data_IF_724518374843
#
_entry.id   IF_724518374843
#
_cell.length_a   1.000
_cell.length_b   1.000
_cell.length_c   1.000
_cell.angle_alpha   90.00
_cell.angle_beta   90.00
_cell.angle_gamma   90.00
#
_symmetry.space_group_name_H-M   'P 1'
#
loop_
_entity.id
_entity.type
_entity.pdbx_description
1 polymer ?
#
# COMPACT_ATOMS: atom_id res chain seq x y z
N UNK A 1 -3.12 35.17 -6.66
CA UNK A 1 -2.40 34.34 -6.95
C UNK A 1 -2.22 33.56 -5.26
N UNK A 2 -2.34 32.38 -5.39
CA UNK A 2 -2.59 31.78 -3.71
C UNK A 2 -0.99 31.26 -3.94
N UNK A 3 -0.43 31.35 -3.29
CA UNK A 3 0.72 30.84 -2.45
C UNK A 3 0.89 29.37 -2.39
N UNK A 4 1.01 28.52 -3.60
CA UNK A 4 1.11 27.28 -2.98
C UNK A 4 2.42 27.09 -2.52
N UNK A 5 2.27 25.58 -1.26
CA UNK A 5 3.29 25.32 -0.82
C UNK A 5 3.90 24.03 -1.56
N UNK A 6 4.20 23.57 -2.26
CA UNK A 6 4.64 22.27 -3.10
C UNK A 6 5.31 21.51 -2.13
N UNK A 7 5.00 19.82 -1.71
CA UNK A 7 4.50 19.37 -2.62
C UNK A 7 2.32 19.61 -2.64
N UNK A 8 2.14 19.51 -4.32
CA UNK A 8 1.05 19.58 -3.83
C UNK A 8 0.55 18.48 -5.13
N UNK A 9 -1.17 17.74 -4.72
CA UNK A 9 -1.68 16.93 -5.28
C UNK A 9 -3.41 17.28 -6.54
N UNK A 10 -3.11 17.39 -7.56
CA UNK A 10 -3.68 17.64 -8.39
C UNK A 10 -4.80 16.96 -8.73
N UNK A 11 -6.16 17.02 -8.70
CA UNK A 11 -7.00 15.90 -8.91
C UNK A 11 -7.92 16.51 -9.77
N UNK A 12 -8.44 15.74 -11.19
CA UNK A 12 -9.08 16.50 -12.51
C UNK A 12 -10.47 16.31 -11.68
N UNK A 13 -11.29 17.38 -11.11
CA UNK A 13 -13.36 16.78 -11.25
C UNK A 13 -13.54 16.42 -12.16
N UNK A 14 -14.47 15.33 -11.93
CA UNK A 14 -15.21 14.54 -12.37
C UNK A 14 -14.82 12.92 -13.30
N UNK A 15 -13.79 12.68 -12.12
CA UNK A 15 -12.94 11.44 -12.59
C UNK A 15 -13.36 10.55 -11.47
N UNK A 16 -12.97 9.32 -11.67
CA UNK A 16 -12.96 7.91 -11.31
C UNK A 16 -11.44 6.92 -10.99
N UNK A 17 -11.40 6.82 -10.40
CA UNK A 17 -10.15 5.68 -10.23
C UNK A 17 -8.91 6.66 -10.24
N UNK A 18 -8.92 7.91 -9.37
CA UNK A 18 -8.16 8.84 -9.54
C UNK A 18 -7.24 9.06 -11.36
N UNK A 19 -8.06 8.74 -12.41
CA UNK A 19 -7.67 9.15 -13.37
C UNK A 19 -6.87 10.27 -13.96
N UNK A 20 -6.01 10.58 -14.06
CA UNK A 20 -4.64 11.90 -14.13
C UNK A 20 -4.74 12.43 -13.20
N UNK A 21 -4.86 12.26 -11.91
CA UNK A 21 -4.46 12.21 -10.86
C UNK A 21 -2.79 12.67 -10.45
N UNK A 22 -1.82 13.43 -9.88
CA UNK A 22 -0.64 13.85 -10.19
C UNK A 22 -0.02 14.32 -8.83
N UNK A 23 0.87 13.64 -8.21
CA UNK A 23 1.68 14.44 -7.10
C UNK A 23 3.48 15.30 -7.94
N UNK A 24 2.72 16.98 -7.80
CA UNK A 24 3.57 17.49 -8.05
C UNK A 24 4.73 18.49 -7.34
N UNK A 25 5.89 18.23 -7.02
CA UNK A 25 6.87 18.62 -6.20
C UNK A 25 7.60 19.73 -6.14
N UNK A 26 7.21 20.61 -7.87
CA UNK A 26 7.96 21.88 -7.93
C UNK A 26 6.83 22.47 -9.08
N UNK A 27 6.90 23.87 -8.79
CA UNK A 27 6.23 24.86 -10.21
C UNK A 27 6.11 23.89 -11.48
N UNK A 28 7.83 23.89 -11.89
CA UNK A 28 8.07 23.16 -13.26
C UNK A 28 6.93 22.02 -13.18
N UNK A 29 7.02 21.36 -12.78
CA UNK A 29 6.09 20.18 -12.58
C UNK A 29 4.30 20.31 -12.85
N UNK A 30 4.15 21.68 -12.55
CA UNK A 30 2.82 22.12 -12.59
C UNK A 30 2.62 22.52 -14.07
N UNK A 31 3.17 22.96 -14.63
CA UNK A 31 3.13 23.61 -15.79
C UNK A 31 3.17 22.63 -16.76
N UNK A 32 4.47 21.61 -16.16
CA UNK A 32 4.35 20.41 -17.65
C UNK A 32 3.04 19.73 -17.48
N UNK A 33 2.53 19.64 -16.23
CA UNK A 33 1.40 18.49 -16.06
C UNK A 33 -0.10 19.81 -16.67
N UNK A 34 -0.04 20.40 -16.39
CA UNK A 34 -1.26 21.23 -17.00
C UNK A 34 -1.62 21.82 -18.68
N UNK A 35 -0.17 21.54 -19.31
CA UNK A 35 0.10 21.66 -20.72
C UNK A 35 -0.03 20.42 -21.13
N UNK A 36 -0.02 19.35 -20.71
CA UNK A 36 -0.57 17.87 -21.15
C UNK A 36 -1.89 17.46 -20.83
N UNK A 37 -2.53 17.96 -19.60
CA UNK A 37 -3.62 17.80 -19.51
C UNK A 37 -4.35 18.83 -19.14
N UNK A 38 -4.31 20.31 -18.99
CA UNK A 38 -5.18 21.36 -19.33
C UNK A 38 -6.46 21.43 -20.50
N UNK A 39 -6.01 20.58 -21.91
CA UNK A 39 -6.65 20.69 -22.68
C UNK A 39 -7.69 19.69 -22.55
N UNK A 40 -8.01 18.73 -21.75
CA UNK A 40 -9.03 17.58 -21.83
C UNK A 40 -9.70 17.77 -20.34
N UNK A 41 -9.22 18.60 -19.38
CA UNK A 41 -9.70 18.69 -18.31
C UNK A 41 -9.82 19.78 -17.72
N UNK A 42 -11.29 20.28 -17.30
CA UNK A 42 -11.71 22.00 -17.02
C UNK A 42 -11.91 22.48 -16.02
N UNK A 43 -11.59 21.40 -15.09
CA UNK A 43 -11.51 21.61 -13.81
C UNK A 43 -10.43 21.23 -13.11
N UNK A 44 -9.48 21.78 -11.71
CA UNK A 44 -8.59 21.26 -11.10
C UNK A 44 -8.70 21.40 -9.78
N UNK A 45 -8.76 20.59 -8.87
CA UNK A 45 -8.60 20.79 -7.47
C UNK A 45 -7.05 20.84 -7.23
N UNK A 46 -6.65 21.84 -6.47
CA UNK A 46 -5.11 21.87 -5.91
C UNK A 46 -5.05 21.63 -4.74
N UNK A 47 -4.43 20.51 -3.80
CA UNK A 47 -4.21 20.47 -2.44
C UNK A 47 -2.83 20.42 -2.32
N UNK A 48 -2.16 20.88 -0.79
CA UNK A 48 -1.69 20.58 -0.27
C UNK A 48 -1.36 18.98 -0.18
N UNK A 49 0.18 18.64 -0.23
CA UNK A 49 0.08 17.22 -0.61
C UNK A 49 0.63 16.39 0.61
N UNK A 50 -0.22 16.00 1.78
CA UNK A 50 -0.03 15.30 3.11
C UNK A 50 0.98 13.91 2.99
N UNK A 51 2.23 14.32 2.43
CA UNK A 51 3.39 13.72 2.73
C UNK A 51 3.93 12.52 3.93
N UNK A 52 4.18 11.60 3.84
CA UNK A 52 4.52 10.46 4.92
C UNK A 52 2.79 10.56 6.04
N UNK A 53 1.65 10.55 5.29
CA UNK A 53 0.82 10.00 6.33
C UNK A 53 0.21 8.84 6.03
N UNK A 54 -0.60 7.99 7.52
CA UNK A 54 -0.96 7.16 6.48
C UNK A 54 -2.13 6.93 6.08
N UNK A 55 -2.57 6.36 4.61
CA UNK A 55 -3.75 6.41 4.53
C UNK A 55 -4.90 5.54 4.96
N UNK A 56 -6.56 5.60 5.53
CA UNK A 56 -6.91 4.97 6.13
C UNK A 56 -8.09 5.32 5.50
N UNK A 57 -9.54 4.17 5.56
CA UNK A 57 -10.87 4.18 5.16
C UNK A 57 -11.71 3.48 6.54
N UNK A 58 -12.76 4.04 6.39
CA UNK A 58 -14.19 3.71 6.85
C UNK A 58 -15.30 3.16 5.82
N UNK A 59 -15.66 2.20 5.88
CA UNK A 59 -16.86 1.47 5.30
C UNK A 59 -18.01 1.74 6.42
N UNK A 60 -19.13 1.98 6.01
CA UNK A 60 -20.41 2.01 6.83
C UNK A 60 -21.42 1.89 6.46
N UNK A 61 -22.44 1.55 7.45
CA UNK A 61 -23.88 2.23 6.66
C UNK A 61 -24.93 2.97 7.52
N UNK A 62 -25.18 4.10 7.12
CA UNK A 62 -26.24 5.13 8.33
C UNK A 62 -27.19 5.11 8.40
N UNK A 63 -28.48 5.28 9.02
CA UNK A 63 -29.59 5.12 8.59
C UNK A 63 -30.11 6.91 8.82
N UNK A 64 -28.95 8.18 8.43
CA UNK A 64 -29.46 9.28 9.03
C UNK A 64 -29.19 10.42 10.18
N UNK A 65 -29.01 8.96 11.50
CA UNK A 65 -28.49 9.26 12.42
C UNK A 65 -27.82 8.83 13.32
N UNK A 66 -27.39 7.82 13.36
CA UNK A 66 -26.53 6.48 13.46
C UNK A 66 -25.84 6.33 12.14
N UNK A 67 -24.20 5.27 12.68
CA UNK A 67 -24.33 4.90 11.62
C UNK A 67 -23.55 3.51 12.28
N UNK A 68 -23.59 2.32 11.20
CA UNK A 68 -22.84 0.98 11.72
C UNK A 68 -21.49 1.27 11.03
N UNK A 69 -20.04 1.24 11.90
CA UNK A 69 -18.66 1.10 11.65
C UNK A 69 -17.99 -0.20 11.93
N UNK A 70 -18.18 -1.21 11.15
CA UNK A 70 -17.23 -2.45 11.52
C UNK A 70 -15.85 -2.44 11.92
N UNK A 71 -15.24 -1.34 11.68
CA UNK A 71 -13.90 -1.48 12.10
C UNK A 71 -13.23 0.38 10.68
N UNK A 72 -11.89 0.09 11.13
CA UNK A 72 -10.89 1.29 10.30
C UNK A 72 -10.44 -0.02 9.19
N UNK A 73 -10.02 0.45 8.44
CA UNK A 73 -9.03 -0.44 7.14
C UNK A 73 -7.99 0.89 6.94
N UNK A 74 -6.76 0.35 7.08
CA UNK A 74 -5.68 0.88 7.50
C UNK A 74 -4.60 0.55 5.98
N UNK A 75 -4.12 1.10 5.02
CA UNK A 75 -3.35 1.17 3.90
C UNK A 75 -1.88 1.19 4.60
N UNK A 76 -0.84 -0.02 4.00
CA UNK A 76 0.23 -0.57 3.86
C UNK A 76 0.89 0.85 3.36
N UNK A 77 0.45 0.84 2.56
CA UNK A 77 1.45 2.16 1.51
C UNK A 77 1.11 3.54 2.09
N UNK A 78 1.77 4.57 2.08
CA UNK A 78 1.70 5.93 2.63
C UNK A 78 0.81 6.99 1.76
N UNK A 79 -0.13 7.84 2.16
CA UNK A 79 -0.78 8.50 1.04
C UNK A 79 -0.25 9.42 -0.05
N UNK A 80 -1.10 8.95 -1.18
CA UNK A 80 -0.56 9.08 -2.50
C UNK A 80 -0.34 8.09 -3.30
N UNK A 81 -0.15 6.78 -3.15
CA UNK A 81 -0.76 5.77 -3.58
C UNK A 81 -2.11 5.41 -3.77
N UNK A 82 -3.09 5.19 -4.66
CA UNK A 82 -4.22 5.06 -4.94
C UNK A 82 -4.58 4.03 -3.87
N UNK A 83 -5.68 4.05 -3.00
CA UNK A 83 -6.48 2.74 -2.84
C UNK A 83 -6.85 1.83 -3.03
N UNK A 84 -6.87 1.82 -4.02
CA UNK A 84 -7.03 0.27 -5.38
C UNK A 84 -6.35 -0.12 -5.39
N UNK A 85 -4.76 0.22 -5.40
CA UNK A 85 -3.80 -0.42 -5.33
C UNK A 85 -2.48 -0.06 -4.36
N UNK A 86 -3.47 -0.32 -3.35
CA UNK A 86 -2.23 -0.02 -1.47
C UNK A 86 -3.30 -1.49 -1.21
N UNK A 87 -2.02 -1.97 -0.28
CA UNK A 87 -2.36 -3.21 0.26
C UNK A 87 -3.11 -2.81 1.53
N UNK A 88 -4.35 -3.40 2.05
CA UNK A 88 -5.33 -2.58 3.24
C UNK A 88 -5.10 -3.48 3.70
N UNK A 89 -5.23 -3.10 5.42
CA UNK A 89 -5.48 -4.25 6.89
C UNK A 89 -6.13 -3.47 7.38
N UNK A 90 -7.40 -4.70 7.86
CA UNK A 90 -8.72 -4.76 8.41
C UNK A 90 -9.03 -5.54 9.97
N UNK A 91 -9.38 -5.17 10.79
CA UNK A 91 -9.24 -4.15 11.22
C UNK A 91 -8.04 -3.27 11.62
N UNK A 92 -7.68 -2.06 11.41
CA UNK A 92 -6.61 -1.24 11.93
C UNK A 92 -5.62 -2.04 13.17
N UNK A 93 -4.38 -2.22 12.61
CA UNK A 93 -3.47 -3.00 13.76
C UNK A 93 -2.82 -1.54 14.43
N UNK A 94 -2.09 -0.68 13.51
CA UNK A 94 -1.11 0.09 13.94
C UNK A 94 -1.65 1.45 14.19
N UNK A 95 -2.98 1.83 13.42
CA UNK A 95 -3.60 3.21 14.24
C UNK A 95 -3.32 3.08 15.36
N UNK A 96 -3.50 4.03 16.07
CA UNK A 96 -3.34 4.25 17.78
C UNK A 96 -5.37 4.46 18.06
N UNK A 97 -5.90 4.00 18.78
CA UNK A 97 -7.46 4.02 19.26
C UNK A 97 -7.84 5.36 19.28
N UNK A 98 -7.33 5.80 20.04
CA UNK A 98 -7.33 7.68 20.03
C UNK A 98 -7.80 7.97 18.86
N UNK A 99 -7.06 8.09 17.94
CA UNK A 99 -6.89 8.58 16.16
C UNK A 99 -8.03 7.68 15.53
N UNK A 100 -8.23 6.43 15.83
CA UNK A 100 -9.76 6.01 15.30
C UNK A 100 -11.05 6.00 15.92
N UNK A 101 -11.41 6.66 17.30
CA UNK A 101 -12.37 6.99 18.14
C UNK A 101 -12.84 8.48 17.14
N UNK A 102 -11.32 9.41 16.59
CA UNK A 102 -11.41 10.59 16.05
C UNK A 102 -12.63 10.61 14.66
N UNK A 103 -11.77 9.29 13.89
CA UNK A 103 -12.25 8.97 12.53
C UNK A 103 -13.46 8.80 12.84
N UNK A 104 -13.92 7.43 13.49
CA UNK A 104 -15.41 7.47 13.83
C UNK A 104 -15.98 8.45 14.27
N UNK A 105 -15.84 9.43 15.11
CA UNK A 105 -16.79 10.35 15.71
C UNK A 105 -16.84 11.84 14.41
N UNK A 106 -15.86 11.72 13.41
CA UNK A 106 -15.55 12.41 12.31
C UNK A 106 -16.99 11.48 10.91
N UNK A 107 -16.98 10.16 10.57
CA UNK A 107 -17.92 9.70 10.39
C UNK A 107 -19.47 10.13 10.70
N UNK A 108 -19.31 9.81 11.68
CA UNK A 108 -20.71 10.05 13.01
C UNK A 108 -21.60 11.52 12.60
N UNK A 109 -20.39 12.64 12.55
CA UNK A 109 -20.79 14.01 12.17
C UNK A 109 -21.36 14.27 10.88
N UNK A 110 -20.66 13.60 9.52
CA UNK A 110 -20.42 13.50 8.31
C UNK A 110 -21.97 12.75 8.09
N UNK A 111 -22.60 11.97 8.38
CA UNK A 111 -23.35 10.91 8.04
C UNK A 111 -24.82 11.83 8.77
N UNK A 112 -24.83 12.28 10.19
CA UNK A 112 -25.46 13.18 10.30
C UNK A 112 -26.10 14.52 9.89
N UNK A 113 -25.22 15.49 9.53
CA UNK A 113 -24.86 16.65 8.60
C UNK A 113 -25.82 15.98 7.12
N UNK A 114 -24.57 15.63 6.77
CA UNK A 114 -25.68 15.25 5.03
C UNK A 114 -26.70 14.62 4.86
N UNK A 115 -27.07 13.65 6.23
CA UNK A 115 -28.31 12.79 6.06
C UNK A 115 -28.11 12.04 5.11
N UNK A 116 -27.07 11.16 5.22
CA UNK A 116 -26.70 10.05 4.71
C UNK A 116 -27.86 9.13 5.04
N UNK A 117 -28.26 8.32 3.98
CA UNK A 117 -28.74 7.05 4.82
C UNK A 117 -28.57 5.96 3.28
N UNK A 118 -28.20 5.08 4.33
CA UNK A 118 -27.58 3.55 2.98
C UNK A 118 -26.18 3.50 2.98
N UNK A 119 -25.17 3.40 2.03
CA UNK A 119 -23.45 3.03 2.35
C UNK A 119 -22.90 4.20 2.22
N UNK A 120 -21.71 3.74 3.31
CA UNK A 120 -20.86 5.54 3.04
C UNK A 120 -19.76 4.79 3.21
N UNK A 121 -18.32 5.31 2.51
CA UNK A 121 -17.13 5.44 2.01
C UNK A 121 -16.31 6.92 2.92
N UNK A 122 -15.48 6.88 3.03
CA UNK A 122 -14.79 7.85 3.75
C UNK A 122 -13.25 7.47 3.87
N UNK A 123 -12.46 7.77 3.10
CA UNK A 123 -10.72 8.12 3.56
C UNK A 123 -10.04 9.36 4.42
N UNK A 124 -9.63 8.96 4.76
CA UNK A 124 -8.55 9.61 5.65
C UNK A 124 -7.05 10.23 5.12
N UNK A 125 -6.66 11.09 5.95
CA UNK A 125 -4.70 10.91 5.56
C UNK A 125 -4.37 11.28 7.17
N UNK A 126 -3.62 10.46 7.98
CA UNK A 126 -3.24 10.84 9.58
C UNK A 126 -2.10 10.94 9.12
N UNK A 127 -1.77 12.03 10.09
CA UNK A 127 -0.22 12.97 9.97
C UNK A 127 -0.23 13.64 11.42
N UNK A 128 1.19 13.01 12.08
CA UNK A 128 1.27 13.74 13.05
C UNK A 128 0.21 13.71 14.45
N UNK A 129 -0.65 12.66 14.11
CA UNK A 129 -1.68 12.17 15.55
C UNK A 129 -2.59 13.39 14.67
N UNK A 130 -2.62 13.90 13.68
CA UNK A 130 -3.92 14.87 12.98
C UNK A 130 -4.76 13.98 11.91
N UNK A 131 -6.36 13.70 11.82
CA UNK A 131 -6.94 12.96 11.04
C UNK A 131 -7.52 14.28 10.10
N UNK A 132 -7.19 13.80 9.19
CA UNK A 132 -7.59 14.54 7.56
C UNK A 132 -8.86 14.11 6.94
N UNK A 133 -9.64 14.88 6.70
CA UNK A 133 -10.13 14.06 5.03
C UNK A 133 -10.06 14.19 3.91
N UNK A 134 -10.00 12.85 3.58
CA UNK A 134 -9.58 13.13 1.61
C UNK A 134 -10.99 13.14 0.91
N UNK A 135 -11.91 12.64 1.21
CA UNK A 135 -12.65 12.60 0.33
C UNK A 135 -14.62 12.04 0.89
N UNK A 136 -15.06 12.05 0.92
CA UNK A 136 -16.51 11.27 1.28
C UNK A 136 -17.81 10.84 -0.23
N UNK A 137 -17.88 9.49 0.26
CA UNK A 137 -18.02 8.58 -1.10
C UNK A 137 -19.55 8.25 -0.51
N UNK A 138 -20.71 8.94 -0.57
CA UNK A 138 -22.09 8.56 0.51
C UNK A 138 -22.87 7.24 -0.58
N UNK A 139 -21.91 6.32 -0.97
CA UNK A 139 -22.38 4.95 -1.80
C UNK A 139 -21.50 3.81 -1.17
N UNK A 140 -21.52 2.55 -1.53
CA UNK A 140 -20.62 1.32 -1.89
C UNK A 140 -19.49 2.57 -2.17
N UNK A 141 -18.22 1.46 -1.73
CA UNK A 141 -16.66 1.07 -1.93
C UNK A 141 -16.56 0.06 -2.64
N UNK A 142 -15.33 -0.14 -3.03
CA UNK A 142 -14.87 -1.20 -3.41
C UNK A 142 -14.08 -2.09 -2.78
N UNK A 143 -14.30 -1.50 -0.96
CA UNK A 143 -13.79 -2.45 -0.08
C UNK A 143 -15.06 -3.36 0.87
N UNK A 144 -16.23 -2.75 0.52
CA UNK A 144 -17.37 -2.81 1.11
C UNK A 144 -17.20 -4.91 1.49
N UNK A 145 -16.73 -5.02 0.46
CA UNK A 145 -17.23 -6.70 0.00
C UNK A 145 -15.88 -7.62 1.31
N UNK A 146 -14.83 -6.52 1.11
CA UNK A 146 -13.47 -7.01 1.83
C UNK A 146 -13.71 -7.15 3.28
N UNK A 147 -14.51 -5.81 3.75
CA UNK A 147 -15.16 -5.62 5.02
C UNK A 147 -15.89 -6.82 5.47
N UNK A 148 -17.22 -6.67 4.59
CA UNK A 148 -18.01 -7.59 4.96
C UNK A 148 -17.33 -9.50 5.54
N UNK A 149 -16.59 -9.24 4.18
CA UNK A 149 -15.75 -11.42 4.57
C UNK A 149 -15.28 -11.64 6.00
N UNK A 150 -14.45 -10.46 6.48
CA UNK A 150 -13.46 -10.13 7.35
C UNK A 150 -13.82 -10.16 8.92
N UNK A 151 -15.28 -8.74 9.16
CA UNK A 151 -16.28 -8.77 10.25
C UNK A 151 -16.79 -9.73 10.07
N UNK A 152 -17.38 -10.65 9.26
CA UNK A 152 -18.85 -11.63 9.25
C UNK A 152 -19.84 -10.59 9.03
N UNK A 153 -20.07 -9.36 8.51
CA UNK A 153 -21.27 -8.21 9.30
C UNK A 153 -21.34 -8.26 7.12
N UNK A 154 -22.64 -9.03 6.68
CA UNK A 154 -23.55 -8.55 5.31
C UNK A 154 -23.63 -6.89 4.95
N UNK A 155 -22.78 -6.04 4.67
CA UNK A 155 -22.81 -4.84 4.74
C UNK A 155 -24.06 -4.29 4.01
N UNK A 156 -23.83 -5.13 2.43
CA UNK A 156 -25.07 -5.42 1.59
C UNK A 156 -26.00 -5.20 1.59
N UNK A 157 -25.95 -6.17 2.85
CA UNK A 157 -28.09 -6.38 2.97
C UNK A 157 -28.40 -5.59 4.03
N UNK A 158 -27.46 -5.18 5.13
CA UNK A 158 -27.38 -4.08 6.03
C UNK A 158 -28.02 -2.90 5.18
N UNK A 159 -27.38 -2.43 4.17
CA UNK A 159 -27.60 -0.95 3.23
C UNK A 159 -28.64 -1.44 2.81
N UNK A 160 -29.32 -2.78 2.46
CA UNK A 160 -30.60 -2.39 1.77
C UNK A 160 -31.74 -2.41 2.55
N UNK A 161 -31.42 -2.65 4.00
CA UNK A 161 -32.39 -3.26 4.74
C UNK A 161 -32.73 -1.81 5.15
N UNK A 162 -31.72 -1.34 5.40
CA UNK A 162 -31.46 0.68 6.10
C UNK A 162 -32.68 1.59 4.50
N UNK A 163 -32.09 1.42 3.77
CA UNK A 163 -32.56 1.87 2.86
C UNK A 163 -34.12 1.49 2.24
N UNK A 164 -34.12 0.65 3.39
CA UNK A 164 -36.00 0.52 3.48
C UNK A 164 -36.21 0.20 4.42
N UNK A 165 -36.00 0.97 5.39
CA UNK A 165 -36.65 1.87 6.47
C UNK A 165 -36.75 0.93 7.78
N UNK A 166 -35.62 -0.12 7.71
CA UNK A 166 -35.03 -0.56 8.78
C UNK A 166 -33.98 -0.11 9.77
N UNK A 167 -34.14 -0.59 10.93
CA UNK A 167 -32.94 0.19 11.99
C UNK A 167 -31.77 -0.58 11.59
N UNK A 168 -30.68 0.00 12.10
CA UNK A 168 -29.26 -0.39 11.70
C UNK A 168 -28.89 -1.38 12.97
N UNK A 169 -28.83 -2.93 12.74
CA UNK A 169 -28.38 -3.70 13.53
C UNK A 169 -26.91 -3.43 14.58
N UNK A 170 -27.44 -4.10 16.02
CA UNK A 170 -25.83 -3.74 16.47
C UNK A 170 -24.80 -4.48 16.30
N UNK A 171 -23.49 -3.82 16.72
CA UNK A 171 -22.30 -4.75 15.80
C UNK A 171 -22.19 -5.94 16.64
N UNK A 172 -21.78 -6.79 15.96
CA UNK A 172 -21.25 -7.87 16.78
C UNK A 172 -19.72 -7.80 17.35
N UNK A 173 -19.42 -8.32 18.37
CA UNK A 173 -18.46 -8.39 18.95
C UNK A 173 -16.93 -8.23 18.04
N UNK A 174 -15.73 -8.05 18.43
CA UNK A 174 -14.60 -7.58 17.35
C UNK A 174 -14.37 -8.49 16.29
N UNK A 175 -13.86 -7.97 15.33
CA UNK A 175 -14.01 -9.09 14.43
C UNK A 175 -12.42 -10.17 14.74
N UNK A 176 -12.78 -11.34 14.20
CA UNK A 176 -11.87 -12.67 14.96
C UNK A 176 -10.87 -12.97 14.22
N UNK A 177 -10.46 -12.33 12.96
CA UNK A 177 -9.24 -12.31 12.21
C UNK A 177 -8.85 -11.03 12.17
N UNK A 178 -7.57 -10.84 11.57
CA UNK A 178 -7.27 -9.84 10.48
C UNK A 178 -7.10 -10.35 8.99
N UNK A 179 -7.69 -9.31 8.07
CA UNK A 179 -7.63 -9.69 6.66
C UNK A 179 -6.63 -8.59 6.17
N UNK A 180 -6.32 -9.11 5.25
CA UNK A 180 -5.20 -7.87 4.32
C UNK A 180 -5.75 -8.35 3.18
N UNK A 181 -5.91 -7.20 2.19
CA UNK A 181 -6.11 -7.01 0.69
C UNK A 181 -5.07 -6.78 0.25
N UNK A 182 -4.71 -7.89 -0.96
CA UNK A 182 -3.75 -7.34 -1.48
C UNK A 182 -3.92 -6.85 -2.89
N UNK A 183 -3.44 -6.14 -4.11
CA UNK A 183 -4.07 -5.97 -5.22
C UNK A 183 -3.19 -6.70 -6.10
N UNK A 184 -3.74 -7.01 -7.34
CA UNK A 184 -3.34 -8.15 -8.29
C UNK A 184 -3.63 -6.90 -9.40
N UNK A 185 -2.49 -6.93 -10.42
CA UNK A 185 -2.06 -6.68 -11.43
C UNK A 185 -2.16 -7.13 -12.59
N UNK A 186 -2.94 -6.81 -14.09
CA UNK A 186 -3.03 -7.57 -14.92
C UNK A 186 -1.59 -7.60 -16.03
N UNK A 187 -0.48 -8.14 -15.31
CA UNK A 187 0.72 -7.69 -16.06
C UNK A 187 1.18 -8.32 -17.22
N UNK A 188 0.81 -9.85 -17.01
CA UNK A 188 0.94 -11.06 -18.30
C UNK A 188 0.50 -10.47 -19.27
N UNK A 189 -1.18 -9.16 -19.75
CA UNK A 189 -1.49 -8.71 -20.61
C UNK A 189 -1.40 -7.55 -21.19
N UNK A 190 -0.23 -6.64 -20.11
CA UNK A 190 0.05 -5.45 -20.51
C UNK A 190 1.58 -5.02 -20.99
N UNK A 191 1.65 -5.48 -22.52
CA UNK A 191 3.28 -5.13 -22.62
C UNK A 191 3.97 -3.74 -22.88
N UNK A 192 3.99 -3.12 -22.24
CA UNK A 192 5.32 -1.83 -22.01
C UNK A 192 4.25 -0.81 -20.68
N UNK A 193 3.08 -1.23 -19.82
CA UNK A 193 2.97 -0.63 -18.73
C UNK A 193 4.33 -0.17 -18.05
N UNK A 194 4.38 0.23 -17.31
CA UNK A 194 5.44 0.81 -15.95
C UNK A 194 4.86 0.50 -14.77
N UNK A 195 5.02 -0.14 -13.95
CA UNK A 195 4.70 -0.47 -12.87
C UNK A 195 4.72 0.17 -11.50
N UNK A 196 4.83 1.38 -11.36
CA UNK A 196 5.29 2.33 -10.44
C UNK A 196 3.51 3.01 -9.76
N UNK A 197 3.66 2.48 -8.76
CA UNK A 197 2.63 3.00 -8.01
C UNK A 197 2.23 4.36 -7.57
N UNK A 198 0.98 5.08 -7.50
CA UNK A 198 0.65 6.26 -7.92
C UNK A 198 -0.34 6.36 -7.27
N UNK A 199 -1.16 8.24 -7.60
CA UNK A 199 -2.67 8.77 -7.38
C UNK A 199 -3.21 8.02 -8.20
N UNK A 200 -3.19 6.67 -9.39
CA UNK A 200 -3.60 6.73 -10.21
C UNK A 200 -3.73 5.05 -9.85
N UNK A 201 -5.05 4.07 -10.12
CA UNK A 201 -5.57 3.00 -10.03
C UNK A 201 -4.75 2.40 -11.17
N UNK A 202 -4.25 0.81 -11.27
CA UNK A 202 -3.57 0.40 -11.78
C UNK A 202 -4.30 -1.40 -12.03
N UNK A 203 -4.26 -1.81 -11.45
CA UNK A 203 -4.80 -3.01 -10.27
C UNK A 203 -5.69 -3.16 -11.21
N UNK A 204 -6.23 -4.44 -11.52
CA UNK A 204 -7.39 -5.22 -12.19
C UNK A 204 -8.41 -5.51 -11.15
N UNK A 205 -7.91 -6.60 -10.10
CA UNK A 205 -8.30 -7.51 -8.93
C UNK A 205 -7.44 -7.36 -7.57
N UNK A 206 -7.81 -8.44 -6.66
CA UNK A 206 -7.99 -8.15 -5.30
C UNK A 206 -7.65 -9.57 -4.84
N UNK A 207 -7.20 -9.61 -4.00
CA UNK A 207 -6.86 -10.84 -3.36
C UNK A 207 -6.79 -11.03 -1.16
N UNK A 208 -7.15 -11.76 -0.88
CA UNK A 208 -7.44 -11.40 0.96
C UNK A 208 -6.59 -12.41 1.53
N UNK A 209 -6.02 -12.38 2.19
CA UNK A 209 -5.13 -13.40 3.06
C UNK A 209 -6.17 -12.70 4.44
N UNK A 210 -6.37 -13.54 5.60
CA UNK A 210 -6.67 -14.34 6.48
C UNK A 210 -5.83 -14.41 7.21
N UNK A 211 -6.22 -13.74 8.66
CA UNK A 211 -5.18 -14.71 9.85
C UNK A 211 -5.63 -14.44 11.36
N UNK A 212 -5.15 -15.09 12.12
CA UNK A 212 -5.56 -14.43 13.67
C UNK A 212 -4.67 -13.35 13.86
N UNK A 213 -3.63 -12.96 13.55
CA UNK A 213 -2.54 -11.70 13.38
C UNK A 213 -1.88 -11.09 11.84
N UNK A 214 -1.47 -9.84 11.60
CA UNK A 214 -1.40 -9.65 11.12
C UNK A 214 -0.25 -10.16 9.92
N UNK A 215 0.63 -10.83 10.57
CA UNK A 215 1.94 -11.18 10.01
C UNK A 215 1.33 -12.69 9.48
N UNK A 216 0.38 -13.37 10.08
CA UNK A 216 -0.33 -14.93 9.39
C UNK A 216 -1.40 -14.03 8.57
N UNK A 217 -1.32 -12.88 8.26
CA UNK A 217 -3.00 -12.85 6.93
C UNK A 217 -1.83 -11.91 5.54
N UNK A 218 -0.72 -11.36 6.60
CA UNK A 218 0.03 -10.87 5.36
C UNK A 218 0.67 -12.43 4.56
N UNK A 219 0.96 -13.24 4.90
CA UNK A 219 1.91 -13.85 4.46
C UNK A 219 0.68 -15.01 3.53
N UNK A 220 -0.30 -14.72 4.27
CA UNK A 220 -1.64 -15.26 3.14
C UNK A 220 -1.82 -14.44 2.31
N UNK A 221 -1.78 -13.41 2.25
CA UNK A 221 -2.18 -12.32 1.26
C UNK A 221 -0.80 -12.25 0.41
N UNK A 222 0.59 -12.38 0.13
CA UNK A 222 1.34 -13.02 -0.30
C UNK A 222 1.35 -14.34 -1.42
N UNK A 223 1.05 -15.18 -0.54
CA UNK A 223 0.82 -16.60 -0.72
C UNK A 223 -0.72 -16.58 -1.90
N UNK A 224 -1.61 -15.73 -1.86
CA UNK A 224 -3.01 -15.64 -2.61
C UNK A 224 -2.52 -14.59 -3.49
N UNK A 225 -1.82 -14.05 -3.40
CA UNK A 225 -1.03 -13.13 -4.88
C UNK A 225 -0.48 -14.03 -5.60
N UNK A 226 0.53 -15.16 -5.35
CA UNK A 226 1.40 -15.68 -5.92
C UNK A 226 2.61 -15.57 -6.11
N UNK A 227 2.88 -14.62 -4.55
CA UNK A 227 4.65 -14.59 -4.46
C UNK A 227 5.00 -15.48 -3.71
N UNK A 228 6.16 -15.99 -3.81
CA UNK A 228 6.81 -17.10 -3.00
C UNK A 228 7.76 -15.95 -2.44
N UNK A 229 7.47 -15.76 -0.81
CA UNK A 229 8.26 -15.25 -0.23
C UNK A 229 9.73 -16.09 0.51
N UNK A 230 9.30 -17.62 0.40
CA UNK A 230 10.13 -18.38 0.95
C UNK A 230 11.66 -18.70 0.15
N UNK A 231 11.71 -17.69 -0.83
CA UNK A 231 12.80 -18.07 -1.65
C UNK A 231 14.06 -17.11 -0.90
N UNK A 232 15.08 -17.41 -1.05
CA UNK A 232 15.79 -16.84 -0.25
C UNK A 232 16.90 -15.94 -0.17
N UNK A 233 16.55 -15.58 -2.06
CA UNK A 233 17.53 -13.75 -2.01
C UNK A 233 16.80 -12.77 -1.74
N UNK A 234 16.60 -11.39 -1.97
CA UNK A 234 16.26 -10.28 -1.62
C UNK A 234 17.08 -9.20 -2.72
N UNK A 235 16.93 -8.61 -3.45
CA UNK A 235 17.42 -7.44 -4.16
C UNK A 235 17.18 -5.87 -3.61
N UNK A 236 17.81 -5.72 -3.16
CA UNK A 236 17.94 -3.58 -2.13
C UNK A 236 18.71 -3.28 -3.33
N UNK A 237 17.99 -1.98 -3.65
CA UNK A 237 18.88 -0.77 -4.54
C UNK A 237 17.73 0.57 -4.43
N UNK A 238 18.33 1.45 -3.63
CA UNK A 238 17.57 2.28 -2.74
C UNK A 238 18.92 3.92 -3.17
N UNK A 239 18.01 4.83 -3.25
CA UNK A 239 18.87 6.10 -3.46
C UNK A 239 19.78 6.28 -2.02
N UNK A 240 21.09 6.98 -2.85
CA UNK A 240 22.09 6.78 -2.26
C UNK A 240 21.55 7.82 -0.18
N UNK A 241 20.66 8.61 -0.30
CA UNK A 241 20.26 9.72 0.78
C UNK A 241 19.81 8.78 1.52
N UNK A 242 18.94 7.78 0.89
CA UNK A 242 17.60 7.10 1.64
C UNK A 242 17.96 6.15 2.19
N UNK A 243 19.49 5.44 2.43
CA UNK A 243 19.23 4.27 2.89
C UNK A 243 19.40 3.96 4.23
N UNK A 244 19.74 5.37 4.66
CA UNK A 244 19.59 5.62 6.78
C UNK A 244 18.48 5.07 6.79
N UNK A 245 17.17 5.35 6.44
CA UNK A 245 15.66 5.06 6.61
C UNK A 245 15.37 3.56 6.26
N UNK A 246 16.13 2.98 5.94
CA UNK A 246 15.89 1.49 5.52
C UNK A 246 16.83 0.33 6.29
N UNK A 247 17.93 1.04 7.09
CA UNK A 247 19.09 0.25 7.62
C UNK A 247 18.58 -0.78 8.82
N UNK A 248 17.48 -0.46 9.88
CA UNK A 248 16.86 -0.92 10.69
C UNK A 248 16.42 -2.05 10.10
N UNK A 249 15.23 -2.04 8.67
CA UNK A 249 14.36 -3.09 7.99
C UNK A 249 15.44 -4.06 7.26
N UNK A 250 16.49 -3.36 6.85
CA UNK A 250 17.53 -4.24 6.12
C UNK A 250 17.97 -5.03 6.70
N UNK A 251 18.37 -4.76 8.44
CA UNK A 251 19.09 -5.74 9.34
C UNK A 251 18.05 -6.88 9.80
N UNK A 252 16.47 -6.62 9.98
CA UNK A 252 15.27 -7.84 10.09
C UNK A 252 15.37 -8.63 8.86
N UNK A 253 15.42 -8.22 7.86
CA UNK A 253 15.68 -9.26 6.75
C UNK A 253 16.86 -9.77 6.92
N UNK A 254 18.26 -9.14 6.53
CA UNK A 254 19.43 -9.93 7.36
C UNK A 254 19.20 -11.34 8.16
N UNK A 255 18.78 -11.01 9.35
CA UNK A 255 18.38 -11.75 10.46
C UNK A 255 17.71 -12.63 10.17
N UNK A 256 17.01 -12.69 9.43
CA UNK A 256 16.20 -13.99 8.76
C UNK A 256 17.02 -14.75 7.68
N UNK A 257 17.60 -14.75 7.49
CA UNK A 257 18.63 -15.63 6.60
C UNK A 257 18.58 -15.30 5.52
N UNK A 258 18.08 -14.16 4.72
CA UNK A 258 18.11 -14.14 3.16
C UNK A 258 19.20 -13.16 2.76
N UNK A 259 19.90 -13.57 1.68
CA UNK A 259 20.97 -13.03 1.05
C UNK A 259 20.41 -11.69 0.16
N UNK A 260 21.48 -10.81 0.48
CA UNK A 260 21.34 -9.66 0.49
C UNK A 260 21.75 -9.13 -0.81
N UNK A 261 21.04 -8.90 -2.05
CA UNK A 261 22.02 -8.49 -3.61
C UNK A 261 21.74 -7.21 -3.74
N UNK A 262 22.32 -5.90 -3.92
CA UNK A 262 22.82 -4.63 -4.03
C UNK A 262 23.44 -4.21 -4.74
N UNK A 263 23.26 -3.05 -5.42
CA UNK A 263 24.23 -2.32 -6.56
C UNK A 263 25.34 -1.62 -5.58
N UNK A 264 26.15 -1.37 -6.43
CA UNK A 264 27.39 -1.00 -5.66
C UNK A 264 27.62 0.20 -5.04
N UNK A 265 26.75 1.26 -4.93
CA UNK A 265 26.98 2.06 -3.58
C UNK A 265 25.95 2.66 -3.14
N UNK A 266 25.00 1.03 -3.03
CA UNK A 266 23.96 0.34 -1.77
C UNK A 266 24.82 -0.44 -1.14
N UNK A 267 25.45 -1.51 -1.83
CA UNK A 267 26.50 -1.97 -0.90
C UNK A 267 27.50 -1.48 -0.03
N UNK A 268 28.16 -0.93 -0.53
CA UNK A 268 29.16 0.19 0.35
C UNK A 268 28.28 0.41 1.29
N UNK A 269 27.27 1.32 1.72
CA UNK A 269 26.81 1.39 3.16
C UNK A 269 26.35 0.67 3.70
N UNK A 270 25.71 -0.34 2.93
CA UNK A 270 25.51 -1.39 3.65
C UNK A 270 26.59 -2.14 4.89
N UNK A 271 27.60 -2.36 4.26
CA UNK A 271 29.02 -3.13 4.74
C UNK A 271 29.29 -2.28 5.77
N UNK A 272 29.45 -0.78 5.87
CA UNK A 272 29.68 -0.04 7.31
C UNK A 272 28.69 -0.38 8.14
N UNK A 273 27.17 -0.85 8.00
CA UNK A 273 26.56 -1.15 8.86
C UNK A 273 26.71 -2.70 9.53
N UNK A 274 27.72 -3.11 8.72
CA UNK A 274 27.88 -5.02 9.09
C UNK A 274 27.04 -5.70 8.82
N UNK A 275 26.41 -5.27 7.41
CA UNK A 275 25.31 -6.18 6.05
C UNK A 275 26.06 -6.40 5.44
N UNK A 276 26.51 -7.46 4.54
CA UNK A 276 27.50 -8.24 3.86
C UNK A 276 25.97 -8.19 2.94
N UNK A 277 26.65 -7.88 1.59
CA UNK A 277 25.57 -8.12 0.22
C UNK A 277 26.38 -8.37 -0.64
N UNK A 278 26.16 -9.16 -1.73
CA UNK A 278 26.70 -9.72 -2.54
C UNK A 278 26.29 -8.41 -3.77
N UNK A 279 27.41 -7.89 -4.89
CA UNK A 279 27.17 -7.26 -5.18
C UNK A 279 26.56 -7.28 -7.03
N UNK A 280 25.54 -6.41 -7.48
CA UNK A 280 25.34 -6.52 -8.58
C UNK A 280 25.33 -5.31 -9.25
N UNK A 281 25.42 -5.51 -11.20
CA UNK A 281 25.18 -4.85 -11.64
C UNK A 281 24.26 -3.85 -11.73
N UNK A 282 23.91 -2.56 -12.58
CA UNK A 282 22.87 -2.02 -12.77
C UNK A 282 22.53 -2.81 -14.63
N UNK A 283 21.45 -2.88 -14.76
CA UNK A 283 21.53 -3.28 -16.27
C UNK A 283 21.82 -3.04 -17.23
N UNK A 284 22.51 -1.52 -17.75
CA UNK A 284 23.10 -1.09 -18.04
C UNK A 284 24.77 -1.27 -17.72
N UNK A 285 25.22 -1.71 -16.93
CA UNK A 285 26.50 -1.51 -16.31
C UNK A 285 27.00 -3.25 -16.91
N UNK A 286 26.22 -4.17 -17.43
CA UNK A 286 26.69 -4.88 -17.36
C UNK A 286 26.57 -5.91 -16.79
N UNK A 287 26.97 -7.68 -16.74
CA UNK A 287 26.55 -8.64 -16.13
C UNK A 287 27.67 -8.88 -14.73
N UNK A 288 27.15 -9.75 -13.72
CA UNK A 288 26.16 -10.50 -13.21
C UNK A 288 25.11 -8.58 -12.30
N UNK A 289 23.82 -8.73 -13.32
CA UNK A 289 23.32 -7.57 -13.00
C UNK A 289 21.42 -7.96 -12.12
N UNK A 290 20.82 -7.17 -11.93
CA UNK A 290 19.28 -7.48 -11.30
C UNK A 290 18.62 -8.64 -12.56
N UNK A 291 18.75 -8.04 -13.82
CA UNK A 291 17.96 -9.23 -14.38
C UNK A 291 18.55 -10.82 -14.03
N UNK A 292 19.92 -10.66 -14.42
CA UNK A 292 20.75 -12.26 -14.30
C UNK A 292 20.53 -12.77 -13.04
N UNK A 293 20.22 -12.11 -12.01
CA UNK A 293 19.59 -12.75 -10.65
C UNK A 293 18.06 -13.03 -10.14
N UNK A 294 17.13 -11.99 -11.19
CA UNK A 294 15.96 -12.36 -11.33
C UNK A 294 15.99 -13.73 -12.03
N UNK A 295 16.73 -14.17 -12.72
CA UNK A 295 16.42 -15.49 -13.85
C UNK A 295 16.81 -16.71 -12.73
N UNK A 296 17.50 -16.86 -11.82
CA UNK A 296 17.89 -17.38 -10.50
C UNK A 296 16.81 -18.34 -9.91
N UNK A 297 15.71 -16.97 -10.24
CA UNK A 297 14.49 -17.71 -9.65
C UNK A 297 14.60 -17.69 -8.32
N UNK A 298 15.48 -18.13 -7.49
CA UNK A 298 15.72 -17.84 -5.71
C UNK A 298 15.45 -16.25 -5.16
N UNK A 299 14.97 -15.22 -5.64
CA UNK A 299 14.65 -14.23 -5.10
C UNK A 299 12.99 -14.04 -4.47
N UNK A 300 12.85 -13.18 -3.22
CA UNK A 300 11.63 -13.68 -2.58
C UNK A 300 11.50 -12.12 -2.93
N UNK A 301 11.86 -10.75 -2.85
CA UNK A 301 11.33 -9.66 -3.09
C UNK A 301 12.37 -8.82 -3.75
N UNK A 302 12.00 -7.79 -4.22
CA UNK A 302 12.90 -7.05 -4.88
C UNK A 302 12.36 -5.41 -3.97
N UNK A 303 13.38 -4.94 -3.12
CA UNK A 303 13.28 -3.89 -2.77
C UNK A 303 13.52 -2.43 -2.85
N UNK A 304 12.98 -1.78 -4.13
CA UNK A 304 13.50 -0.63 -4.74
C UNK A 304 12.65 0.78 -4.49
N UNK A 305 13.02 1.69 -3.98
CA UNK A 305 12.65 2.81 -3.80
C UNK A 305 13.04 3.79 -4.99
N UNK A 306 12.02 4.78 -6.11
CA UNK A 306 12.25 5.23 -7.00
C UNK A 306 13.05 6.63 -6.50
N UNK A 307 13.89 6.42 -7.43
CA UNK A 307 14.51 8.30 -7.27
C UNK A 307 13.81 9.46 -8.11
N UNK A 308 14.37 10.22 -7.57
CA UNK A 308 13.15 12.04 -7.92
C UNK A 308 13.23 11.89 -9.99
N UNK A 309 14.27 11.12 -10.63
CA UNK A 309 14.21 11.11 -11.93
C UNK A 309 13.83 10.06 -12.44
N UNK A 310 13.24 9.36 -12.08
CA UNK A 310 12.64 7.60 -12.08
C UNK A 310 11.84 7.52 -13.81
N UNK A 311 11.74 8.30 -13.66
CA UNK A 311 10.89 8.46 -15.12
C UNK A 311 12.34 8.53 -16.31
N UNK A 312 12.77 8.57 -16.07
CA UNK A 312 14.20 8.67 -17.18
C UNK A 312 15.22 7.49 -17.26
N UNK A 313 14.68 6.66 -15.88
CA UNK A 313 15.36 5.71 -15.66
C UNK A 313 15.60 4.78 -16.29
N UNK A 314 15.18 3.90 -17.39
CA UNK A 314 15.03 3.14 -18.54
C UNK A 314 15.61 1.60 -17.41
N UNK A 315 16.60 1.19 -16.85
CA UNK A 315 16.93 0.17 -15.87
C UNK A 315 15.48 0.08 -14.65
N UNK A 316 14.92 1.22 -14.64
CA UNK A 316 13.96 0.55 -13.42
C UNK A 316 12.84 0.01 -13.70
N UNK A 317 12.06 0.63 -15.21
CA UNK A 317 10.89 0.21 -16.00
C UNK A 317 10.89 -1.29 -16.18
N UNK A 318 12.38 -1.83 -16.29
CA UNK A 318 12.85 -3.17 -17.19
C UNK A 318 12.67 -4.27 -15.53
N UNK A 319 13.72 -3.65 -14.79
CA UNK A 319 13.12 -4.36 -13.26
C UNK A 319 12.31 -4.70 -12.87
N UNK A 320 11.32 -3.55 -12.85
CA UNK A 320 10.14 -3.87 -11.97
C UNK A 320 8.97 -4.60 -12.77
N UNK A 321 8.97 -4.64 -13.67
CA UNK A 321 8.22 -5.87 -15.31
C UNK A 321 9.16 -7.48 -14.60
N UNK A 322 10.16 -7.08 -14.80
CA UNK A 322 11.14 -8.71 -14.53
C UNK A 322 10.70 -9.36 -13.65
N UNK A 323 10.41 -8.16 -12.72
CA UNK A 323 10.15 -8.73 -10.66
C UNK A 323 8.41 -9.47 -11.34
N UNK A 324 7.74 -8.46 -11.61
CA UNK A 324 6.47 -9.09 -11.83
C UNK A 324 6.22 -10.73 -12.76
N UNK A 325 7.06 -10.31 -13.84
CA UNK A 325 6.91 -11.74 -14.89
C UNK A 325 7.34 -13.06 -13.96
N UNK A 326 8.05 -12.93 -13.10
CA UNK A 326 8.89 -13.93 -12.48
C UNK A 326 7.82 -14.25 -11.02
N UNK A 327 7.15 -13.29 -10.47
CA UNK A 327 6.31 -13.47 -9.52
C UNK A 327 7.13 -13.36 -8.24
N UNK A 328 7.95 -12.35 -8.29
CA UNK A 328 9.27 -11.74 -7.15
C UNK A 328 8.31 -10.59 -6.64
N UNK A 329 8.01 -10.70 -5.47
CA UNK A 329 7.26 -9.41 -4.77
C UNK A 329 8.49 -8.10 -4.83
N UNK A 330 7.75 -6.85 -5.58
CA UNK A 330 8.05 -5.76 -5.59
C UNK A 330 7.57 -5.40 -4.91
N UNK A 331 8.65 -4.51 -3.72
CA UNK A 331 8.51 -3.62 -2.81
C UNK A 331 8.60 -1.25 -3.36
N UNK A 332 8.14 -1.03 -3.32
CA UNK A 332 8.19 0.50 -3.45
C UNK A 332 8.16 1.68 -2.76
N UNK A 333 7.78 1.20 -1.53
CA UNK A 333 7.57 2.12 -0.65
C UNK A 333 8.45 1.39 0.99
N UNK A 334 8.60 2.54 1.59
CA UNK A 334 9.63 1.65 3.30
C UNK A 334 8.47 1.27 3.99
N UNK A 335 7.43 1.23 4.11
CA UNK A 335 6.20 0.53 4.90
C UNK A 335 6.21 -1.04 4.34
N UNK A 336 6.12 -1.39 2.77
CA UNK A 336 6.08 -2.31 2.86
C UNK A 336 7.13 -3.28 2.81
N UNK A 337 8.31 -2.92 2.68
CA UNK A 337 9.54 -3.00 3.25
C UNK A 337 9.54 -3.12 4.63
N UNK A 338 9.05 -3.01 5.57
CA UNK A 338 9.12 -2.93 7.09
C UNK A 338 8.09 -4.14 7.31
N UNK A 339 7.04 -4.03 6.15
CA UNK A 339 6.25 -5.44 6.72
C UNK A 339 6.67 -6.60 6.42
N UNK A 340 7.48 -6.43 5.15
CA UNK A 340 7.81 -7.54 4.54
C UNK A 340 9.16 -8.32 5.64
N UNK A 341 9.79 -7.50 6.14
CA UNK A 341 10.84 -7.49 6.85
C UNK A 341 10.51 -8.67 8.18
N UNK A 342 9.59 -7.90 8.77
CA UNK A 342 8.55 -8.59 9.92
C UNK A 342 7.72 -10.22 10.00
N UNK A 343 7.64 -10.34 8.49
CA UNK A 343 7.18 -11.76 7.63
C UNK A 343 8.13 -12.54 7.64
N UNK A 344 9.03 -12.46 7.04
CA UNK A 344 10.07 -12.96 7.00
C UNK A 344 11.03 -13.85 8.10
N UNK A 345 11.22 -12.72 8.96
CA UNK A 345 12.03 -12.39 10.51
C UNK A 345 10.66 -13.82 11.16
N UNK A 346 10.07 -13.22 11.16
CA UNK A 346 8.23 -14.65 12.02
C UNK A 346 8.44 -15.89 11.24
N UNK A 347 8.93 -16.19 10.37
CA UNK A 347 8.65 -17.52 9.31
C UNK A 347 10.16 -17.94 9.59
N UNK A 348 11.26 -17.03 9.42
CA UNK A 348 12.59 -17.95 10.28
C UNK A 348 12.27 -18.75 11.56
N UNK A 349 12.18 -17.75 12.53
CA UNK A 349 11.97 -17.80 13.91
C UNK A 349 10.91 -18.79 14.24
N UNK A 350 10.07 -19.42 13.22
CA UNK A 350 9.53 -20.55 13.39
C UNK A 350 9.92 -21.94 12.50
N UNK A 351 10.49 -21.58 11.69
CA UNK A 351 11.53 -22.77 11.21
C UNK A 351 12.26 -23.24 12.11
N UNK A 352 13.25 -22.56 12.70
CA UNK A 352 14.36 -22.54 13.63
C UNK A 352 13.34 -23.26 14.91
N UNK A 353 12.32 -23.13 15.56
CA UNK A 353 11.56 -23.74 16.39
C UNK A 353 10.92 -25.07 15.93
N UNK A 354 10.80 -25.05 15.02
CA UNK A 354 10.39 -26.57 14.30
C UNK A 354 11.64 -27.93 14.30
N UNK A 355 12.85 -27.47 13.63
CA UNK A 355 13.88 -27.78 13.88
C UNK A 355 14.71 -27.97 15.35
N UNK A 356 14.81 -27.23 16.53
CA UNK A 356 14.82 -27.66 17.87
C UNK A 356 13.94 -28.79 18.11
N UNK A 357 12.83 -28.82 18.52
CA UNK A 357 11.55 -29.85 18.41
C UNK A 357 11.60 -31.04 18.09
N UNK A 358 12.48 -31.01 16.83
CA UNK A 358 12.38 -31.95 16.27
C UNK A 358 13.91 -32.82 16.32
N UNK A 359 14.79 -32.26 17.32
CA UNK A 359 15.84 -32.80 17.73
C UNK A 359 15.89 -33.27 19.71
N UNK A 360 14.90 -32.22 20.15
CA UNK A 360 14.79 -33.18 21.28
C UNK A 360 13.90 -34.06 21.03
#
# INVERSE_FOLDING_TARGET
VMELSFPVIVRPSYTISGSHMAILKTKDDLEEYLRDHGKFVKEFLVEEYLDNSIEAEIDGVSDGNDVLIPGIIEHVEEAGIHSGDSTSIFPSVNIPNHIQETMKEYTRLICRELKVIGPINIQFAIKDGIVHIIEINPRSSRSFPFVSKVSGINLSEVAADVLLGKDIPSLPEKARYVGVKMPVFPFDKLTGADVVLGPEMKSTGEVIGMGRTLIEAMRNAYAAAGFDISREGVIITLPSHRIGEFIGIIRIIYRSGKAIYSTEGTREKLMKYGINAVEIKKIHEGSPNTLDILKLGNIAAVINILSENYKSEADGKVMRRSSFERRVLYLSTRTQAAVFAEVVLSDALSLRKSVRDKKR
#
